data_IF_913121531990
#
_entry.id   IF_913121531990
#
_cell.length_a   1.000
_cell.length_b   1.000
_cell.length_c   1.000
_cell.angle_alpha   90.00
_cell.angle_beta   90.00
_cell.angle_gamma   90.00
#
_symmetry.space_group_name_H-M   'P 1'
#
loop_
_entity.id
_entity.type
_entity.pdbx_description
1 polymer ?
#
# COMPACT_ATOMS: atom_id res chain seq x y z
N UNK A 1 -7.37 17.72 -6.98
CA UNK A 1 -6.66 15.88 -7.28
C UNK A 1 -6.34 16.79 -8.82
N UNK A 2 -5.04 15.92 -8.59
CA UNK A 2 -4.23 15.76 -10.18
C UNK A 2 -4.06 14.41 -10.44
N UNK A 3 -3.55 14.44 -11.71
CA UNK A 3 -4.16 12.83 -12.45
C UNK A 3 -2.71 12.62 -13.61
N UNK A 4 -2.30 11.55 -13.98
CA UNK A 4 -1.50 11.55 -14.84
C UNK A 4 -1.89 9.58 -15.54
N UNK A 5 -1.76 9.79 -16.61
CA UNK A 5 -2.23 8.75 -17.73
C UNK A 5 -0.81 7.60 -17.22
N UNK A 6 -1.40 6.47 -16.95
CA UNK A 6 -0.42 5.43 -17.09
C UNK A 6 -0.31 4.13 -17.28
N UNK A 7 -1.48 3.90 -18.50
CA UNK A 7 -1.44 3.05 -19.21
C UNK A 7 -2.00 3.56 -20.53
N UNK A 8 -1.08 2.15 -21.68
CA UNK A 8 -1.51 2.75 -23.01
C UNK A 8 -2.96 3.42 -23.57
N UNK A 9 -3.63 2.62 -22.85
CA UNK A 9 -5.05 3.34 -23.25
C UNK A 9 -5.63 4.40 -22.79
N UNK A 10 -4.36 5.18 -21.68
CA UNK A 10 -4.80 6.37 -21.17
C UNK A 10 -5.47 6.17 -19.36
N UNK A 11 -5.32 5.17 -19.27
CA UNK A 11 -6.22 5.46 -18.06
C UNK A 11 -5.44 5.96 -16.94
N UNK A 12 -5.78 6.86 -15.84
CA UNK A 12 -5.16 7.64 -15.21
C UNK A 12 -5.28 6.81 -13.24
N UNK A 13 -4.03 7.26 -12.67
CA UNK A 13 -3.80 7.06 -11.66
C UNK A 13 -4.32 8.73 -11.14
N UNK A 14 -4.97 9.13 -10.21
CA UNK A 14 -5.19 10.34 -9.14
C UNK A 14 -4.25 10.18 -8.03
N UNK A 15 -4.11 11.34 -7.44
CA UNK A 15 -4.09 12.05 -6.52
C UNK A 15 -4.29 13.29 -5.66
N UNK A 16 -4.58 13.37 -4.05
CA UNK A 16 -4.32 14.33 -3.69
C UNK A 16 -3.16 14.77 -3.28
N UNK A 17 -2.77 16.43 -3.43
CA UNK A 17 -1.41 16.82 -3.11
C UNK A 17 -1.51 17.81 -1.75
N UNK A 18 -0.56 18.22 -1.35
CA UNK A 18 -0.19 18.80 0.05
C UNK A 18 1.06 19.46 -0.48
N UNK A 19 1.14 20.92 -0.50
CA UNK A 19 2.39 21.54 -0.82
C UNK A 19 3.15 21.58 0.07
N UNK A 20 4.66 21.62 0.03
CA UNK A 20 5.83 21.85 0.92
C UNK A 20 7.11 20.99 -0.01
N UNK A 21 8.07 21.42 1.12
CA UNK A 21 9.15 20.96 0.28
C UNK A 21 9.91 19.34 0.46
N UNK A 22 11.09 19.35 -0.60
CA UNK A 22 11.47 18.17 -0.85
C UNK A 22 12.31 17.33 0.43
N UNK A 23 12.80 16.21 -0.16
CA UNK A 23 12.12 15.10 -0.54
C UNK A 23 10.55 15.07 -0.37
N UNK A 24 9.76 14.52 -2.15
CA UNK A 24 8.04 14.81 -2.06
C UNK A 24 8.00 13.23 -0.99
N UNK A 25 7.03 13.06 -0.08
CA UNK A 25 6.68 12.18 0.69
C UNK A 25 5.28 11.21 -0.33
N UNK A 26 5.27 9.88 -0.64
CA UNK A 26 4.64 9.54 -1.22
C UNK A 26 3.32 8.52 -0.19
N UNK A 27 2.22 8.68 -0.03
CA UNK A 27 1.42 7.48 0.90
C UNK A 27 0.57 6.97 -0.11
N UNK A 28 0.80 5.81 -0.24
CA UNK A 28 0.50 4.38 -0.69
C UNK A 28 -0.56 3.58 0.02
N UNK A 29 -2.08 3.63 -0.10
CA UNK A 29 -2.63 2.68 0.57
C UNK A 29 -2.89 0.91 0.23
N UNK A 30 -3.35 0.51 0.99
CA UNK A 30 -3.54 -0.72 1.23
C UNK A 30 -4.86 -1.76 0.44
N UNK A 31 -5.08 -2.79 0.22
CA UNK A 31 -6.28 -3.56 -0.45
C UNK A 31 -7.95 -3.04 -0.63
N UNK A 32 -8.51 -2.58 -0.93
CA UNK A 32 -9.91 -1.74 -0.91
C UNK A 32 -9.89 -0.79 -0.33
N UNK A 33 -8.61 -0.04 -0.08
CA UNK A 33 -8.59 1.41 0.88
C UNK A 33 -8.44 2.54 -0.40
N UNK A 34 -8.24 4.04 0.41
CA UNK A 34 -8.06 4.96 -0.59
C UNK A 34 -7.08 5.92 0.61
N UNK A 35 -6.21 6.25 -0.34
CA UNK A 35 -4.88 7.29 0.39
C UNK A 35 -5.26 8.23 0.88
N UNK A 36 -6.03 9.17 0.21
CA UNK A 36 -6.66 10.13 1.09
C UNK A 36 -7.23 10.08 2.89
N UNK A 37 -8.48 9.14 2.68
CA UNK A 37 -8.78 8.55 3.66
C UNK A 37 -7.85 8.36 5.29
N UNK A 38 -6.93 6.95 4.46
CA UNK A 38 -6.06 6.69 5.21
C UNK A 38 -4.80 7.36 6.07
N UNK A 39 -4.69 8.79 5.01
CA UNK A 39 -3.17 9.30 5.10
C UNK A 39 -3.10 10.87 5.49
N UNK A 40 -4.56 11.68 5.02
CA UNK A 40 -4.31 13.19 5.04
C UNK A 40 -4.24 13.54 7.03
N UNK A 41 -4.76 13.02 7.79
CA UNK A 41 -4.82 13.39 9.00
C UNK A 41 -3.00 12.88 9.06
N UNK A 42 -2.29 12.12 8.79
CA UNK A 42 -0.46 11.34 9.23
C UNK A 42 -0.29 12.86 7.90
N UNK A 43 -0.43 13.29 6.97
CA UNK A 43 0.11 14.29 6.17
C UNK A 43 0.39 15.34 6.76
N UNK A 44 -0.80 15.64 7.59
CA UNK A 44 -0.75 17.11 8.33
C UNK A 44 -0.01 17.17 9.32
N UNK A 45 -0.14 16.13 9.64
CA UNK A 45 0.06 16.17 11.07
C UNK A 45 1.33 16.37 11.50
N UNK A 46 1.68 18.05 12.85
CA UNK A 46 2.62 18.45 12.79
C UNK A 46 4.26 18.06 13.04
N UNK A 47 4.33 16.87 13.22
CA UNK A 47 5.54 15.64 13.33
C UNK A 47 5.76 15.57 11.72
N UNK A 48 4.79 15.77 10.73
CA UNK A 48 4.76 15.06 9.28
C UNK A 48 5.05 16.09 8.71
N UNK A 49 4.33 17.36 8.72
CA UNK A 49 3.88 18.51 7.68
C UNK A 49 5.10 19.34 7.16
N UNK A 50 4.68 19.65 6.22
CA UNK A 50 6.00 21.07 6.01
C UNK A 50 6.50 19.89 4.40
N UNK A 51 6.22 19.26 4.06
CA UNK A 51 6.46 18.06 2.92
C UNK A 51 5.59 18.54 1.82
N UNK A 52 6.19 18.40 0.18
CA UNK A 52 5.41 17.73 -0.49
C UNK A 52 4.74 16.73 -0.02
N UNK A 53 3.23 16.02 -0.26
CA UNK A 53 2.32 15.18 0.24
C UNK A 53 2.04 14.55 -0.45
N UNK A 54 1.92 13.62 -1.59
CA UNK A 54 1.21 12.96 -2.93
C UNK A 54 0.42 11.92 -1.58
N UNK A 55 -1.00 11.70 -1.73
CA UNK A 55 -2.01 10.81 -1.50
C UNK A 55 -2.38 10.34 -2.25
N UNK A 56 -1.96 8.91 -2.99
CA UNK A 56 -1.96 8.60 -4.38
C UNK A 56 -3.04 7.22 -3.64
N UNK A 57 -4.24 7.20 -5.40
CA UNK A 57 -4.78 6.25 -4.92
C UNK A 57 -4.68 5.20 -6.41
N UNK A 58 -4.19 3.98 -6.17
CA UNK A 58 -3.72 2.92 -7.26
C UNK A 58 -4.76 2.69 -8.54
N UNK A 59 -4.33 2.47 -9.48
CA UNK A 59 -5.34 2.10 -10.33
C UNK A 59 -6.12 1.16 -9.99
N UNK A 60 -7.62 1.12 -10.25
CA UNK A 60 -8.35 0.52 -9.69
C UNK A 60 -9.27 0.81 -8.40
N UNK A 61 -8.82 1.86 -7.44
CA UNK A 61 -9.07 1.74 -6.15
C UNK A 61 -9.37 3.18 -5.91
N UNK A 62 -10.77 4.03 -5.50
CA UNK A 62 -10.59 5.18 -5.01
C UNK A 62 -11.09 6.33 -6.19
N UNK A 63 -10.57 7.22 -6.47
CA UNK A 63 -10.29 8.26 -7.40
C UNK A 63 -9.93 8.05 -8.63
N UNK A 64 -9.34 6.84 -8.76
CA UNK A 64 -8.38 6.27 -10.53
C UNK A 64 -9.22 5.68 -10.70
N UNK A 65 -8.88 5.50 -12.03
CA UNK A 65 -9.78 4.56 -13.16
C UNK A 65 -9.89 3.48 -12.85
N UNK A 66 -10.54 2.52 -13.59
CA UNK A 66 -10.71 1.04 -12.98
C UNK A 66 -10.75 -0.10 -14.35
N UNK A 67 -9.49 0.31 -15.14
CA UNK A 67 -9.63 -0.14 -16.37
C UNK A 67 -9.89 -2.05 -16.33
N UNK A 68 -11.42 -2.68 -16.30
CA UNK A 68 -11.55 -4.29 -16.63
C UNK A 68 -10.04 -5.44 -16.93
N UNK A 69 -9.62 -4.52 -17.90
CA UNK A 69 -8.38 -4.93 -18.91
C UNK A 69 -6.76 -5.38 -18.64
N UNK A 70 -6.69 -4.42 -16.92
CA UNK A 70 -5.56 -4.15 -16.19
C UNK A 70 -5.45 -5.62 -15.46
N UNK A 71 -4.22 -5.92 -15.77
CA UNK A 71 -3.84 -7.89 -14.91
C UNK A 71 -3.84 -7.16 -13.23
N UNK A 72 -3.66 -6.04 -12.57
CA UNK A 72 -3.37 -5.65 -11.12
C UNK A 72 -2.64 -6.71 -10.34
N UNK A 73 -1.48 -7.45 -11.30
CA UNK A 73 -0.30 -7.95 -10.61
C UNK A 73 0.21 -6.35 -9.46
N UNK A 74 1.16 -7.16 -8.34
CA UNK A 74 2.13 -6.21 -7.98
C UNK A 74 3.13 -5.47 -8.43
N UNK A 75 3.18 -5.95 -9.91
CA UNK A 75 4.61 -5.74 -10.78
C UNK A 75 3.50 -4.38 -11.71
N UNK A 76 2.18 -5.06 -12.54
CA UNK A 76 1.51 -3.56 -12.97
C UNK A 76 1.50 -2.18 -11.84
N UNK A 77 1.22 -2.51 -10.82
CA UNK A 77 0.84 -1.58 -9.79
C UNK A 77 1.83 -0.67 -9.58
N UNK A 78 3.13 -1.43 -9.36
CA UNK A 78 4.60 -0.85 -9.31
C UNK A 78 5.09 0.15 -10.51
N UNK A 79 4.27 -0.19 -11.63
CA UNK A 79 4.84 0.37 -12.74
C UNK A 79 4.00 1.72 -13.12
N UNK A 80 2.84 1.21 -12.97
CA UNK A 80 2.08 2.24 -13.31
C UNK A 80 2.09 3.57 -11.92
N UNK A 81 2.36 3.15 -10.75
CA UNK A 81 2.62 3.89 -9.80
C UNK A 81 3.95 5.12 -10.31
N UNK A 82 5.11 4.20 -10.91
CA UNK A 82 6.22 4.80 -11.16
C UNK A 82 5.78 5.74 -12.18
N UNK A 83 5.22 5.62 -13.27
CA UNK A 83 4.34 6.44 -14.12
C UNK A 83 3.85 7.58 -13.65
N UNK A 84 3.15 7.86 -12.21
CA UNK A 84 2.44 9.03 -11.87
C UNK A 84 3.55 9.72 -11.19
N UNK A 85 4.49 9.14 -11.01
CA UNK A 85 5.38 9.72 -9.81
C UNK A 85 6.16 10.48 -10.54
N UNK A 86 6.70 10.13 -11.89
CA UNK A 86 7.64 10.82 -12.58
C UNK A 86 6.38 11.87 -13.66
N UNK A 87 5.50 11.79 -13.72
CA UNK A 87 4.46 12.93 -14.37
C UNK A 87 4.33 13.76 -13.18
N UNK A 88 4.05 13.23 -11.98
CA UNK A 88 4.42 14.42 -10.88
C UNK A 88 5.76 15.31 -10.93
N UNK A 89 6.77 15.00 -11.48
CA UNK A 89 8.26 14.93 -11.24
C UNK A 89 8.46 15.15 -9.53
N UNK A 90 8.13 13.51 -9.54
CA UNK A 90 8.54 13.13 -8.07
C UNK A 90 9.80 12.32 -8.31
N UNK A 91 10.73 12.31 -7.52
CA UNK A 91 12.25 11.71 -8.10
C UNK A 91 12.49 11.76 -6.54
N UNK A 92 13.33 10.59 -5.92
CA UNK A 92 14.01 10.18 -4.46
C UNK A 92 13.25 10.38 -3.56
N UNK A 93 11.65 9.93 -3.61
CA UNK A 93 10.66 9.91 -2.24
C UNK A 93 10.80 9.11 -1.67
N UNK A 94 10.26 9.77 -0.34
CA UNK A 94 9.68 9.04 0.90
C UNK A 94 8.44 7.91 0.76
N UNK A 95 8.84 6.91 0.76
CA UNK A 95 7.32 6.34 0.61
C UNK A 95 6.84 5.88 1.89
N UNK A 96 5.50 5.82 2.15
CA UNK A 96 4.68 5.54 3.23
C UNK A 96 3.93 4.52 3.05
N UNK A 97 3.54 3.09 3.04
CA UNK A 97 2.75 2.46 2.33
C UNK A 97 2.07 0.97 3.06
N UNK A 98 1.21 0.92 3.35
CA UNK A 98 0.55 -0.12 4.01
C UNK A 98 -0.37 -1.00 3.43
N UNK A 99 0.01 -2.32 4.07
CA UNK A 99 -0.24 -3.44 3.58
C UNK A 99 -0.26 -3.84 1.97
N UNK A 100 -1.41 -3.86 1.23
CA UNK A 100 -0.64 -4.30 -0.25
C UNK A 100 0.03 -3.15 -0.71
N UNK A 101 -0.15 -1.83 -0.48
CA UNK A 101 0.49 -0.80 -1.00
C UNK A 101 2.06 -1.11 -0.05
N UNK A 102 1.96 -1.55 0.46
CA UNK A 102 3.56 -1.84 1.25
C UNK A 102 4.67 -2.59 0.07
N UNK A 103 3.51 -4.21 0.08
CA UNK A 103 4.26 -4.90 -1.31
C UNK A 103 4.18 -4.36 -2.72
N UNK A 104 3.87 -3.19 -3.17
CA UNK A 104 3.28 -2.26 -4.57
C UNK A 104 4.80 -1.48 -4.27
N UNK A 105 5.66 -0.96 -3.13
CA UNK A 105 6.10 -0.17 -2.91
C UNK A 105 7.90 -0.78 -2.65
N UNK A 106 7.62 -2.05 -2.27
CA UNK A 106 9.19 -3.10 -2.19
C UNK A 106 9.16 -3.22 -3.41
N UNK A 107 8.15 -3.84 -4.47
CA UNK A 107 8.41 -4.09 -6.00
C UNK A 107 8.93 -2.55 -7.13
N UNK A 108 8.14 -1.54 -6.43
CA UNK A 108 8.80 0.08 -6.82
C UNK A 108 9.86 0.19 -6.31
N UNK A 109 10.36 0.19 -5.62
CA UNK A 109 12.20 0.34 -5.00
C UNK A 109 12.93 -0.76 -5.74
N UNK A 110 12.58 -1.68 -6.04
CA UNK A 110 13.65 -2.60 -6.54
C UNK A 110 13.14 -2.58 -8.30
N UNK A 111 12.39 -2.00 -8.66
CA UNK A 111 12.47 -2.02 -10.29
C UNK A 111 12.60 -0.49 -10.96
N UNK A 112 12.34 0.49 -9.95
CA UNK A 112 12.59 1.92 -10.38
C UNK A 112 13.27 2.65 -9.00
N UNK A 113 14.58 1.97 -8.53
CA UNK A 113 15.32 2.45 -7.77
C UNK A 113 15.85 3.79 -7.77
N UNK A 114 15.33 4.76 -9.09
CA UNK A 114 15.74 6.18 -8.68
C UNK A 114 13.97 7.02 -8.23
N UNK A 115 12.82 6.32 -8.07
CA UNK A 115 11.96 6.69 -7.69
C UNK A 115 11.85 6.82 -6.32
N UNK A 116 12.32 5.97 -5.27
CA UNK A 116 12.65 5.88 -3.92
C UNK A 116 13.84 6.16 -3.36
N UNK A 117 13.72 6.64 -2.11
CA UNK A 117 14.92 7.23 -1.09
C UNK A 117 15.20 6.28 0.31
N UNK A 118 13.59 6.22 0.72
CA UNK A 118 13.21 5.87 1.99
C UNK A 118 12.10 5.08 1.61
N UNK A 119 11.94 3.62 2.60
CA UNK A 119 10.39 2.92 2.73
C UNK A 119 10.49 3.08 3.68
N UNK A 120 9.11 3.40 4.29
CA UNK A 120 8.17 3.10 5.27
C UNK A 120 6.79 2.03 5.42
N UNK A 121 7.31 1.10 5.38
CA UNK A 121 5.79 -0.21 5.31
C UNK A 121 5.42 -0.19 6.43
N UNK A 122 3.83 -0.18 6.12
CA UNK A 122 2.98 -0.73 7.66
C UNK A 122 2.39 -1.28 7.56
N UNK A 123 2.70 -2.43 8.23
CA UNK A 123 1.59 -3.70 8.14
C UNK A 123 1.57 -4.79 6.83
N UNK A 124 3.20 -4.48 6.35
CA UNK A 124 3.16 -4.53 5.05
C UNK A 124 3.39 -5.93 4.74
N UNK A 125 2.41 -6.91 3.46
CA UNK A 125 2.45 -8.00 3.12
C UNK A 125 3.64 -8.62 2.30
N UNK A 126 5.01 -9.54 3.20
CA UNK A 126 5.94 -9.76 2.74
C UNK A 126 6.08 -10.83 2.05
N UNK A 127 5.26 -11.49 2.13
CA UNK A 127 5.12 -13.39 2.22
C UNK A 127 4.23 -13.75 1.09
N UNK A 128 4.11 -14.80 0.19
CA UNK A 128 2.76 -15.78 -0.02
C UNK A 128 1.90 -16.07 1.10
N UNK A 129 0.60 -16.00 0.70
CA UNK A 129 -0.10 -16.21 1.68
C UNK A 129 -1.15 -17.60 0.73
N UNK A 130 -1.74 -18.66 1.81
CA UNK A 130 -2.76 -19.53 1.57
C UNK A 130 -4.23 -18.71 1.35
N UNK A 131 -4.54 -18.80 0.38
CA UNK A 131 -6.35 -18.57 0.41
C UNK A 131 -7.32 -19.11 1.30
N UNK A 132 -8.32 -18.23 2.14
CA UNK A 132 -8.98 -19.11 2.82
C UNK A 132 -10.59 -18.78 2.54
N UNK A 133 -10.85 -19.08 2.26
CA UNK A 133 -12.86 -19.01 1.81
C UNK A 133 -13.33 -18.57 3.56
N UNK A 134 -13.70 -17.74 3.39
CA UNK A 134 -14.33 -16.52 4.90
C UNK A 134 -13.40 -16.00 5.88
N UNK A 135 -11.93 -16.09 5.42
CA UNK A 135 -10.87 -15.06 5.99
C UNK A 135 -11.46 -13.60 5.65
N UNK A 136 -11.30 -12.93 6.75
CA UNK A 136 -11.06 -10.99 5.99
C UNK A 136 -9.53 -10.93 5.10
N UNK A 137 -9.59 -9.67 4.38
CA UNK A 137 -8.71 -9.32 3.66
C UNK A 137 -8.54 -9.99 2.44
N UNK A 138 -7.27 -10.07 1.76
CA UNK A 138 -6.75 -10.55 0.30
C UNK A 138 -6.78 -11.84 0.66
N UNK A 139 -6.80 -12.89 1.61
CA UNK A 139 -7.07 -14.51 1.59
C UNK A 139 -8.45 -15.14 0.87
N UNK A 140 -9.45 -14.05 1.86
CA UNK A 140 -10.79 -14.57 1.84
C UNK A 140 -11.03 -14.12 0.11
N UNK A 141 -10.71 -12.65 -0.21
CA UNK A 141 -10.75 -12.54 -1.64
C UNK A 141 -10.93 -13.52 -2.56
N UNK A 142 -9.07 -13.92 -2.64
CA UNK A 142 -8.33 -14.99 -3.65
C UNK A 142 -9.11 -16.54 -3.32
N UNK A 143 -10.16 -16.49 -2.29
CA UNK A 143 -10.24 -17.93 -2.38
C UNK A 143 -11.67 -17.84 -3.31
N UNK A 144 -11.91 -16.99 -3.65
CA UNK A 144 -13.02 -17.10 -5.12
C UNK A 144 -12.20 -16.95 -6.55
N UNK A 145 -12.85 -17.80 -7.57
CA UNK A 145 -12.69 -17.31 -8.67
C UNK A 145 -13.42 -15.96 -9.05
N UNK A 146 -12.63 -15.32 -10.08
CA UNK A 146 -12.91 -14.18 -10.32
C UNK A 146 -14.35 -14.46 -11.02
N UNK A 147 -15.04 -15.34 -12.04
CA UNK A 147 -15.92 -15.54 -11.90
C UNK A 147 -17.14 -15.14 -11.04
N UNK A 148 -16.89 -16.19 -10.10
CA UNK A 148 -17.57 -16.15 -9.10
C UNK A 148 -17.84 -14.99 -8.04
N UNK A 149 -16.77 -14.64 -7.48
CA UNK A 149 -16.13 -13.08 -7.25
C UNK A 149 -17.18 -12.14 -8.24
N UNK A 150 -16.55 -11.84 -8.82
CA UNK A 150 -18.15 -10.70 -10.06
C UNK A 150 -19.67 -11.17 -9.72
N UNK A 151 -19.75 -12.39 -9.96
CA UNK A 151 -20.98 -13.01 -9.88
C UNK A 151 -22.01 -12.63 -8.45
N UNK A 152 -21.54 -12.26 -7.05
CA UNK A 152 -22.06 -12.41 -6.10
C UNK A 152 -21.20 -12.65 -4.62
N UNK A 153 -19.77 -13.19 -5.15
CA UNK A 153 -18.79 -13.32 -3.88
C UNK A 153 -18.24 -12.30 -2.99
N UNK A 154 -18.50 -11.07 -3.81
CA UNK A 154 -17.65 -9.87 -3.34
C UNK A 154 -19.03 -9.27 -2.00
N UNK A 155 -19.90 -9.86 -1.99
CA UNK A 155 -21.45 -9.73 -1.14
C UNK A 155 -20.41 -10.22 -0.12
N UNK A 156 -20.44 -11.30 0.07
CA UNK A 156 -20.09 -12.41 1.34
C UNK A 156 -18.90 -11.54 1.87
N UNK A 157 -18.01 -10.78 1.00
CA UNK A 157 -16.51 -10.30 1.64
C UNK A 157 -17.07 -9.40 2.13
N UNK A 158 -18.30 -8.73 1.60
CA UNK A 158 -18.31 -6.85 2.45
C UNK A 158 -18.95 -7.19 3.42
N UNK A 159 -19.84 -8.09 3.47
CA UNK A 159 -20.76 -8.37 5.11
C UNK A 159 -19.66 -8.89 6.09
N UNK A 160 -18.49 -9.17 5.52
CA UNK A 160 -17.53 -9.32 6.51
C UNK A 160 -16.54 -8.21 7.08
N UNK A 161 -16.00 -7.29 5.55
CA UNK A 161 -15.24 -6.16 6.19
C UNK A 161 -15.82 -5.14 6.90
N UNK A 162 -16.48 -4.94 7.11
CA UNK A 162 -17.13 -3.90 8.83
C UNK A 162 -16.96 -2.98 8.02
N UNK A 163 -18.13 -1.60 8.88
CA UNK A 163 -17.86 -0.73 8.39
C UNK A 163 -16.99 -0.02 7.36
N UNK A 164 -15.78 0.20 8.41
CA UNK A 164 -14.95 1.35 7.82
C UNK A 164 -14.13 0.89 6.85
N UNK A 165 -13.85 -0.78 6.59
CA UNK A 165 -13.24 -0.82 5.45
C UNK A 165 -14.13 -0.82 4.18
N UNK A 166 -15.29 -0.94 4.11
CA UNK A 166 -16.62 -1.37 2.85
C UNK A 166 -16.48 0.27 2.93
N UNK A 167 -16.27 1.66 3.57
CA UNK A 167 -16.59 2.83 3.10
C UNK A 167 -15.54 2.90 2.14
N UNK A 168 -14.33 2.29 2.00
CA UNK A 168 -13.58 2.33 1.18
C UNK A 168 -13.43 1.28 0.18
N UNK A 169 -13.63 0.06 0.63
CA UNK A 169 -13.68 -0.73 -0.50
C UNK A 169 -15.18 -0.95 -2.27
N UNK A 170 -15.78 0.00 -1.19
CA UNK A 170 -16.83 0.07 -2.35
C UNK A 170 -16.50 1.07 -3.59
N UNK A 171 -15.16 1.66 -3.12
CA UNK A 171 -14.63 2.67 -4.19
C UNK A 171 -13.82 1.86 -5.11
N UNK A 172 -13.67 0.93 -4.76
CA UNK A 172 -12.84 -0.33 -6.04
C UNK A 172 -13.28 -0.97 -7.05
N UNK A 173 -13.08 -0.95 -7.94
CA UNK A 173 -13.34 -2.10 -8.68
C UNK A 173 -13.46 -3.67 -8.46
N UNK A 174 -14.53 -4.23 -9.07
CA UNK A 174 -14.62 -5.25 -8.29
C UNK A 174 -13.25 -6.79 -8.76
N UNK A 175 -12.46 -6.03 -10.12
CA UNK A 175 -12.11 -6.96 -11.03
C UNK A 175 -10.81 -6.15 -10.04
N UNK A 176 -10.30 -5.12 -10.18
CA UNK A 176 -9.53 -4.46 -9.19
C UNK A 176 -9.18 -5.18 -8.42
N UNK A 177 -10.16 -5.32 -7.19
CA UNK A 177 -10.76 -5.95 -5.74
C UNK A 177 -9.67 -7.22 -5.69
N UNK A 178 -10.16 -8.28 -6.92
CA UNK A 178 -10.09 -9.53 -6.88
C UNK A 178 -8.49 -9.43 -7.56
N UNK A 179 -8.61 -9.37 -8.48
CA UNK A 179 -6.97 -9.57 -8.80
C UNK A 179 -6.02 -9.30 -8.21
N UNK A 180 -5.80 -8.05 -7.95
CA UNK A 180 -4.95 -6.93 -6.47
C UNK A 180 -4.68 -8.50 -5.55
N UNK A 181 -6.18 -8.85 -4.93
CA UNK A 181 -5.85 -10.07 -3.60
C UNK A 181 -5.42 -10.98 -3.93
N UNK A 182 -5.63 -12.05 -5.76
CA UNK A 182 -5.20 -12.90 -5.84
C UNK A 182 -3.76 -12.48 -6.15
N UNK A 183 -3.11 -11.78 -6.87
CA UNK A 183 -1.44 -11.42 -6.64
C UNK A 183 -0.63 -11.16 -5.80
N UNK A 184 -1.61 -10.48 -4.89
CA UNK A 184 -0.62 -10.14 -3.55
C UNK A 184 -0.61 -11.54 -2.38
N UNK A 185 -1.45 -12.45 -2.55
CA UNK A 185 -1.53 -13.60 -1.97
C UNK A 185 -0.63 -14.54 -2.49
N UNK A 186 -0.58 -14.61 -4.17
CA UNK A 186 0.37 -15.33 -4.56
C UNK A 186 1.85 -14.97 -4.50
N UNK A 187 1.94 -13.40 -4.14
CA UNK A 187 3.52 -13.07 -4.01
C UNK A 187 3.80 -12.62 -5.36
N UNK A 188 5.09 -12.15 -5.35
CA UNK A 188 6.10 -12.21 -7.03
C UNK A 188 7.07 -13.20 -6.46
N UNK A 189 8.22 -13.50 -7.42
CA UNK A 189 9.37 -13.93 -7.62
C UNK A 189 10.40 -13.11 -7.72
N UNK A 190 11.14 -12.72 -7.65
CA UNK A 190 11.34 -13.48 -5.79
C UNK A 190 10.25 -12.50 -5.31
N UNK A 191 10.27 -13.07 -3.80
CA UNK A 191 9.29 -12.58 -3.14
C UNK A 191 9.44 -11.64 -2.32
N UNK A 192 8.54 -10.55 -2.00
CA UNK A 192 8.29 -8.87 -1.17
C UNK A 192 9.46 -8.63 -0.50
N UNK A 193 9.59 -9.99 0.42
CA UNK A 193 10.74 -10.25 1.81
C UNK A 193 12.01 -9.90 1.16
N UNK A 194 12.13 -11.09 0.16
CA UNK A 194 13.62 -10.79 -0.73
C UNK A 194 14.17 -10.10 -1.01
N UNK A 195 13.01 -9.14 -2.12
CA UNK A 195 13.01 -7.82 -2.60
C UNK A 195 13.70 -6.69 -1.43
N UNK A 196 13.22 -7.02 -0.26
CA UNK A 196 13.14 -5.84 1.04
C UNK A 196 14.49 -6.04 1.15
N UNK A 197 14.69 -7.31 1.66
CA UNK A 197 16.13 -7.34 1.64
C UNK A 197 17.59 -7.27 1.34
N UNK A 198 17.13 -7.21 -0.17
CA UNK A 198 18.27 -6.69 -0.84
C UNK A 198 18.07 -4.96 -1.59
N UNK A 199 17.50 -4.39 -0.69
CA UNK A 199 17.25 -3.23 -1.16
C UNK A 199 18.26 -2.13 -0.67
N UNK A 200 18.62 -1.35 -1.31
CA UNK A 200 19.89 -0.06 -0.56
C UNK A 200 19.41 0.82 0.13
N UNK A 201 18.16 1.50 0.16
CA UNK A 201 17.66 2.40 0.92
C UNK A 201 17.35 2.14 2.23
N UNK A 202 17.16 3.24 2.96
CA UNK A 202 16.61 2.89 4.45
C UNK A 202 15.08 2.38 4.38
N UNK A 203 15.30 1.67 5.01
CA UNK A 203 13.68 0.84 4.99
C UNK A 203 13.06 0.58 6.65
N UNK A 204 11.88 0.97 7.13
CA UNK A 204 11.01 0.83 8.67
C UNK A 204 10.36 0.10 8.26
N UNK A 205 10.21 -0.78 8.81
CA UNK A 205 8.55 -1.72 8.65
C UNK A 205 7.92 -1.99 10.45
N UNK A 206 7.03 -0.68 10.24
CA UNK A 206 5.82 -0.93 11.83
C UNK A 206 4.95 -2.01 11.46
N UNK A 207 4.47 -2.55 12.32
CA UNK A 207 3.46 -3.01 12.85
C UNK A 207 2.89 -3.20 14.06
N UNK A 208 1.58 -3.78 13.95
CA UNK A 208 0.84 -3.92 15.32
C UNK A 208 1.74 -4.75 16.71
N UNK A 209 1.69 -3.84 17.53
CA UNK A 209 2.38 -4.31 19.07
C UNK A 209 1.31 -5.54 19.52
N UNK A 210 -0.15 -5.01 19.60
CA UNK A 210 -0.91 -6.27 19.93
C UNK A 210 -0.56 -7.47 18.77
N UNK A 211 -0.50 -7.95 18.20
CA UNK A 211 -0.16 -9.07 16.98
C UNK A 211 1.04 -9.92 17.55
N UNK A 212 1.98 -9.65 18.53
CA UNK A 212 3.37 -9.71 18.84
C UNK A 212 3.95 -9.84 18.07
N UNK A 213 5.00 -10.64 18.32
CA UNK A 213 6.64 -10.22 17.28
C UNK A 213 6.24 -10.77 16.08
N UNK A 214 6.15 -9.70 14.97
CA UNK A 214 6.77 -9.88 14.08
C UNK A 214 7.68 -11.26 13.04
N UNK A 215 6.98 -12.22 12.84
CA UNK A 215 7.77 -13.84 12.00
C UNK A 215 8.60 -12.97 11.11
N UNK A 216 9.95 -13.45 11.63
CA UNK A 216 10.85 -13.21 10.61
C UNK A 216 11.44 -11.53 10.83
N UNK A 217 11.76 -10.91 12.37
CA UNK A 217 11.89 -9.49 12.39
C UNK A 217 13.48 -9.82 12.17
N UNK A 218 13.62 -10.80 13.26
CA UNK A 218 15.43 -10.59 13.11
C UNK A 218 16.35 -10.43 12.01
N UNK A 219 15.21 -11.73 10.97
CA UNK A 219 16.67 -11.72 9.44
C UNK A 219 16.15 -10.19 8.56
N UNK A 220 15.05 -9.95 8.78
CA UNK A 220 14.79 -8.00 8.43
C UNK A 220 15.83 -7.38 9.27
N UNK A 221 15.95 -7.20 10.37
CA UNK A 221 17.05 -6.20 11.32
C UNK A 221 18.77 -6.73 10.71
N UNK A 222 18.59 -8.01 10.56
CA UNK A 222 19.70 -8.35 10.52
C UNK A 222 20.42 -8.12 8.57
N UNK A 223 19.53 -7.43 7.91
CA UNK A 223 19.39 -6.73 6.38
C UNK A 223 19.44 -5.34 6.64
N UNK A 224 19.09 -4.80 7.92
CA UNK A 224 19.44 -3.09 8.35
C UNK A 224 18.00 -2.79 7.94
N UNK A 225 17.18 -3.46 8.18
CA UNK A 225 15.35 -2.50 7.95
C UNK A 225 15.19 -2.76 9.44
N UNK A 226 14.65 -1.56 9.93
CA UNK A 226 14.44 -0.91 11.01
C UNK A 226 13.03 -1.41 11.31
N UNK A 227 12.41 -2.81 12.60
CA UNK A 227 11.57 -3.39 12.53
C UNK A 227 10.90 -2.32 14.24
N UNK A 228 9.66 -2.03 14.14
CA UNK A 228 9.10 -1.15 14.69
C UNK A 228 7.99 -1.31 15.23
N UNK A 229 7.50 -2.37 16.78
CA UNK A 229 6.13 -2.36 17.26
C UNK A 229 5.21 -0.88 17.50
N UNK A 230 3.72 -0.67 16.63
CA UNK A 230 3.03 0.88 16.74
C UNK A 230 2.27 -0.20 18.43
N UNK A 231 2.02 0.56 19.68
CA UNK A 231 1.22 0.08 20.29
C UNK A 231 -0.45 0.04 20.29
N UNK A 232 -1.65 -0.26 21.12
CA UNK A 232 -2.86 -0.06 20.86
C UNK A 232 -3.49 0.17 19.26
N UNK A 233 -3.29 -0.44 18.29
CA UNK A 233 -3.77 -0.76 17.15
C UNK A 233 -3.85 -2.07 16.74
N UNK A 234 -4.47 -2.28 15.69
CA UNK A 234 -4.76 -3.19 14.65
C UNK A 234 -3.94 -3.32 13.25
N UNK A 235 -4.30 -4.11 12.28
CA UNK A 235 -3.59 -3.76 10.61
C UNK A 235 -4.25 -2.33 10.31
N UNK A 236 -5.08 -1.60 10.74
CA UNK A 236 -5.05 0.02 10.55
C UNK A 236 -4.42 1.07 10.85
N UNK A 237 -2.86 0.54 11.51
CA UNK A 237 -2.25 1.20 12.64
C UNK A 237 -2.73 3.21 12.24
N UNK A 238 -2.69 4.07 11.02
CA UNK A 238 -2.89 5.08 11.03
C UNK A 238 -4.19 5.90 11.41
N UNK A 239 -4.95 4.69 11.43
CA UNK A 239 -7.07 4.84 11.93
C UNK A 239 -7.12 4.94 13.17
N UNK A 240 -6.63 3.51 14.03
CA UNK A 240 -6.46 3.17 15.34
C UNK A 240 -5.82 3.77 16.18
N UNK A 241 -4.06 4.37 15.89
CA UNK A 241 -3.32 4.75 17.12
C UNK A 241 -2.81 6.47 16.16
N UNK A 242 -3.25 6.89 15.66
CA UNK A 242 -2.66 7.96 14.95
C UNK A 242 -1.93 8.76 15.26
N UNK A 243 -1.79 9.13 16.19
CA UNK A 243 -0.77 9.82 17.47
C UNK A 243 0.76 8.60 17.58
N UNK A 244 0.64 7.51 17.36
CA UNK A 244 1.77 6.33 17.91
C UNK A 244 1.90 6.35 16.46
N UNK A 245 1.59 6.21 15.29
CA UNK A 245 2.11 6.64 14.40
C UNK A 245 2.69 7.31 13.74
N UNK A 246 2.08 8.62 13.85
CA UNK A 246 2.84 10.09 13.06
C UNK A 246 4.31 10.04 13.68
N UNK A 247 4.14 9.91 15.22
CA UNK A 247 5.71 9.71 15.75
C UNK A 247 6.58 8.10 14.98
N UNK A 248 5.73 7.18 14.99
CA UNK A 248 7.03 6.06 14.50
C UNK A 248 7.37 6.28 13.05
N UNK A 249 6.14 7.03 12.45
CA UNK A 249 6.63 7.42 10.66
C UNK A 249 7.62 8.53 10.83
N UNK A 250 7.56 9.81 11.87
CA UNK A 250 8.47 11.19 11.69
C UNK A 250 10.13 10.32 11.89
N UNK A 251 10.09 9.38 13.04
CA UNK A 251 11.38 8.64 13.77
C UNK A 251 12.12 7.82 12.12
N UNK A 252 11.06 7.44 11.73
CA UNK A 252 11.60 6.58 10.44
C UNK A 252 11.60 7.57 9.37
N UNK A 253 11.51 8.42 9.39
CA UNK A 253 11.83 9.67 8.30
C UNK A 253 13.01 10.56 8.45
N UNK A 254 13.55 10.58 9.95
CA UNK A 254 14.72 11.47 10.63
C UNK A 254 15.76 10.49 9.74
#
# INVERSE_FOLDING_TARGET
MHSAAVTTEGDRIRWAELPGGDPARVYVHGLGATSPLYFAGTAVHPLLAGRRSLLIDLLGHGHSDRPTSFAYTLEDHADALAAALRAAKVTAAEVVAHSMGGAVAVVLAARHPELVSRLVLVDANLDPLTPERGALGSRGIAAYGEEEFLAGGWREVRDRAGEAWWATMRLTGLEALHRSAVHLVRGTTPTMRELLLDLPVPRTFLYPEPDGPFPGAADLEAAGVRVVPVPDCGHTIMLDNPEAFARATAEALA
#
